data_IF_798983730558
#
_entry.id   IF_798983730558
#
_cell.length_a   1.000
_cell.length_b   1.000
_cell.length_c   1.000
_cell.angle_alpha   90.00
_cell.angle_beta   90.00
_cell.angle_gamma   90.00
#
_symmetry.space_group_name_H-M   'P 1'
#
loop_
_entity.id
_entity.type
_entity.pdbx_description
1 polymer ?
#
# COMPACT_ATOMS: atom_id res chain seq x y z
N UNK A 1 5.23 -29.21 -7.97
CA UNK A 1 4.77 -28.14 -7.35
C UNK A 1 6.97 -27.70 -7.36
N UNK A 2 7.70 -28.10 -8.44
CA UNK A 2 8.93 -28.03 -8.74
C UNK A 2 9.46 -26.70 -8.87
N UNK A 3 8.18 -25.25 -8.76
CA UNK A 3 8.54 -24.09 -8.61
C UNK A 3 8.61 -22.70 -7.72
N UNK A 4 7.60 -23.72 -6.44
CA UNK A 4 7.28 -23.13 -5.05
C UNK A 4 8.63 -23.33 -4.24
N UNK A 5 9.13 -21.82 -3.75
CA UNK A 5 9.56 -22.41 -2.53
C UNK A 5 9.49 -21.28 -1.30
N UNK A 6 9.46 -22.39 0.08
CA UNK A 6 9.33 -21.20 1.30
C UNK A 6 10.23 -21.14 1.98
N UNK A 7 10.40 -19.99 2.41
CA UNK A 7 11.32 -19.41 3.08
C UNK A 7 11.30 -19.08 4.82
N UNK A 8 12.27 -19.77 5.48
CA UNK A 8 12.22 -19.56 6.99
C UNK A 8 11.85 -18.06 7.35
N UNK A 9 12.53 -16.76 6.88
CA UNK A 9 12.35 -15.48 6.86
C UNK A 9 12.40 -14.58 5.37
N UNK A 10 11.65 -13.74 5.39
CA UNK A 10 11.98 -13.27 3.86
C UNK A 10 11.28 -12.12 3.82
N UNK A 11 12.05 -10.91 3.07
CA UNK A 11 11.89 -9.85 2.98
C UNK A 11 10.60 -9.49 1.76
N UNK A 12 10.85 -10.69 1.08
CA UNK A 12 9.62 -10.21 -0.43
C UNK A 12 8.04 -10.04 0.34
N UNK A 13 7.57 -9.15 -0.56
CA UNK A 13 6.26 -8.70 0.05
C UNK A 13 5.50 -9.71 -1.05
N UNK A 14 4.52 -10.38 -0.17
CA UNK A 14 3.17 -10.81 -0.97
C UNK A 14 2.02 -9.66 -1.75
N UNK A 15 1.79 -10.15 -2.53
CA UNK A 15 -0.13 -9.31 -2.99
C UNK A 15 -0.70 -9.35 -1.91
N UNK A 16 -0.84 -8.43 -1.49
CA UNK A 16 -1.86 -8.01 -0.21
C UNK A 16 -1.83 -6.27 0.11
N UNK A 17 -3.14 -5.80 0.38
CA UNK A 17 -3.76 -4.58 0.64
C UNK A 17 -4.02 -3.62 -0.76
N UNK A 18 -4.07 -4.70 -1.56
CA UNK A 18 -4.05 -3.67 -2.94
C UNK A 18 -2.99 -3.24 -3.39
N UNK A 19 -1.78 -3.74 -2.84
CA UNK A 19 -0.43 -3.67 -3.19
C UNK A 19 0.34 -5.05 -3.90
N UNK A 20 0.92 -5.15 -4.97
CA UNK A 20 1.42 -6.13 -6.25
C UNK A 20 2.38 -6.43 -5.69
N UNK A 21 2.87 -7.75 -5.63
CA UNK A 21 4.06 -8.16 -4.93
C UNK A 21 5.52 -8.25 -5.38
N UNK A 22 6.68 -7.98 -4.45
CA UNK A 22 7.83 -8.05 -4.99
C UNK A 22 8.50 -9.03 -6.24
N UNK A 23 9.51 -8.46 -6.94
CA UNK A 23 9.92 -9.39 -7.64
C UNK A 23 11.57 -9.15 -7.63
N UNK A 24 12.26 -10.41 -8.14
CA UNK A 24 13.60 -10.19 -7.76
C UNK A 24 14.39 -11.49 -8.28
N UNK A 25 15.73 -12.32 -7.31
CA UNK A 25 16.19 -13.27 -7.37
C UNK A 25 16.29 -14.37 -6.03
N UNK A 26 15.94 -15.38 -6.15
CA UNK A 26 16.18 -16.62 -4.88
C UNK A 26 17.29 -17.65 -5.58
N UNK A 27 18.65 -17.80 -4.80
CA UNK A 27 19.52 -17.72 -5.07
C UNK A 27 20.12 -18.19 -7.01
N UNK A 28 20.09 -16.90 -7.37
CA UNK A 28 19.68 -16.72 -8.97
C UNK A 28 19.04 -16.97 -9.75
N UNK A 29 17.64 -17.58 -9.19
CA UNK A 29 16.06 -18.10 -9.93
C UNK A 29 15.63 -16.75 -9.86
N UNK A 30 14.94 -16.36 -10.59
CA UNK A 30 13.97 -15.26 -10.53
C UNK A 30 12.42 -15.43 -10.36
N UNK A 31 12.13 -14.63 -9.10
CA UNK A 31 10.89 -14.57 -8.48
C UNK A 31 10.01 -14.22 -9.38
N UNK A 32 8.71 -14.75 -10.02
CA UNK A 32 7.49 -14.12 -10.72
C UNK A 32 6.71 -13.81 -10.10
N UNK A 33 6.31 -14.39 -8.82
CA UNK A 33 5.29 -14.12 -8.17
C UNK A 33 5.54 -14.55 -6.64
N UNK A 34 4.96 -13.89 -5.26
CA UNK A 34 4.78 -14.07 -4.34
C UNK A 34 3.56 -13.63 -3.81
N UNK A 35 2.76 -14.29 -3.13
CA UNK A 35 1.32 -14.76 -2.25
C UNK A 35 1.70 -15.69 -0.89
N UNK A 36 0.26 -15.16 -0.20
CA UNK A 36 -0.03 -15.47 1.11
C UNK A 36 -0.45 -16.98 1.21
N UNK A 37 -0.43 -17.97 2.06
CA UNK A 37 -1.64 -18.78 2.07
C UNK A 37 -1.69 -19.43 3.41
N UNK A 38 -2.41 -18.94 4.11
CA UNK A 38 -2.53 -19.08 6.07
C UNK A 38 -1.76 -18.05 6.21
N UNK A 39 -0.59 -19.06 7.13
CA UNK A 39 0.60 -17.80 7.77
C UNK A 39 2.14 -17.70 7.04
N UNK A 40 1.84 -18.44 5.32
CA UNK A 40 3.29 -18.81 5.72
C UNK A 40 2.92 -18.44 4.09
N UNK A 41 4.23 -17.50 3.56
CA UNK A 41 4.67 -16.64 2.42
C UNK A 41 5.09 -17.81 1.23
N UNK A 42 4.60 -18.23 0.14
CA UNK A 42 5.08 -18.86 -1.46
C UNK A 42 5.58 -18.06 -1.99
N UNK A 43 6.97 -18.23 -2.44
CA UNK A 43 7.66 -17.66 -3.61
C UNK A 43 7.46 -18.36 -4.57
N UNK A 44 7.05 -18.19 -5.84
CA UNK A 44 7.50 -18.84 -7.52
C UNK A 44 8.40 -18.37 -7.92
N UNK A 45 9.14 -19.53 -8.56
CA UNK A 45 10.18 -18.98 -9.44
C UNK A 45 9.89 -19.51 -10.83
N UNK A 46 10.81 -18.85 -11.42
CA UNK A 46 10.53 -18.69 -13.22
C UNK A 46 10.72 -20.01 -13.94
N UNK A 47 11.15 -21.04 -13.34
CA UNK A 47 11.47 -22.58 -13.63
C UNK A 47 11.86 -23.95 -11.84
N UNK A 48 11.70 -24.85 -12.53
CA UNK A 48 11.85 -25.71 -11.88
C UNK A 48 13.60 -25.16 -10.99
N UNK A 49 13.25 -25.96 -9.47
CA UNK A 49 14.45 -25.70 -8.66
C UNK A 49 14.69 -27.06 -7.89
N UNK A 50 16.22 -27.27 -7.36
CA UNK A 50 16.64 -28.59 -6.63
C UNK A 50 17.45 -28.45 -5.82
N UNK A 51 16.65 -26.80 -5.15
CA UNK A 51 17.18 -26.24 -3.56
C UNK A 51 17.22 -27.50 -2.47
N UNK A 52 17.50 -28.14 -1.83
CA UNK A 52 17.66 -29.00 -0.96
C UNK A 52 16.97 -28.40 0.46
N UNK A 53 16.12 -28.91 1.24
CA UNK A 53 15.58 -28.48 2.31
C UNK A 53 16.55 -28.14 3.41
N UNK A 54 16.49 -26.81 4.02
CA UNK A 54 17.11 -26.50 5.05
C UNK A 54 18.85 -25.76 4.50
N UNK A 55 18.77 -25.67 2.78
CA UNK A 55 19.82 -24.62 2.31
C UNK A 55 19.82 -23.35 2.79
N UNK A 56 21.34 -22.65 3.48
CA UNK A 56 20.74 -21.43 3.07
C UNK A 56 21.31 -20.35 1.68
N UNK A 57 20.49 -19.91 1.44
CA UNK A 57 20.00 -19.32 0.01
C UNK A 57 20.17 -17.33 0.25
N UNK A 58 21.02 -17.13 -0.78
CA UNK A 58 21.12 -15.61 -1.04
C UNK A 58 19.41 -15.02 -1.44
N UNK A 59 19.12 -13.82 -1.26
CA UNK A 59 17.94 -13.42 -1.90
C UNK A 59 18.12 -11.89 -2.04
N UNK A 60 17.64 -11.65 -3.45
CA UNK A 60 17.75 -9.95 -3.81
C UNK A 60 16.01 -9.80 -4.33
N UNK A 61 15.97 -8.64 -3.63
CA UNK A 61 14.71 -7.89 -4.02
C UNK A 61 14.74 -6.96 -5.60
N UNK A 62 14.41 -6.82 -6.18
CA UNK A 62 13.81 -6.04 -7.26
C UNK A 62 13.53 -4.39 -6.31
N UNK A 63 14.41 -3.80 -6.10
CA UNK A 63 14.33 -2.51 -5.30
C UNK A 63 13.63 -1.57 -6.12
N UNK A 64 14.42 -1.13 -7.27
CA UNK A 64 13.30 -0.23 -7.89
C UNK A 64 11.78 -0.67 -7.97
N UNK A 65 11.44 -1.58 -8.52
CA UNK A 65 9.92 -1.67 -8.34
C UNK A 65 9.28 -1.97 -6.72
N UNK A 66 10.36 -2.44 -6.09
CA UNK A 66 9.71 -1.76 -4.48
C UNK A 66 9.50 -0.57 -3.88
N UNK A 67 10.51 0.28 -4.23
CA UNK A 67 10.07 1.53 -4.27
C UNK A 67 9.23 1.98 -5.10
N UNK A 68 8.36 2.11 -6.11
CA UNK A 68 7.49 2.42 -6.83
C UNK A 68 6.00 2.19 -6.38
N UNK A 69 6.12 0.58 -5.65
CA UNK A 69 5.18 -0.13 -5.21
C UNK A 69 4.92 1.13 -3.76
N UNK A 70 5.39 1.13 -2.77
CA UNK A 70 5.50 2.12 -1.31
C UNK A 70 5.49 3.61 -2.26
N UNK A 71 6.06 4.04 -3.20
CA UNK A 71 5.45 5.47 -3.46
C UNK A 71 4.25 5.75 -3.69
N UNK A 72 3.46 4.59 -4.48
CA UNK A 72 2.26 4.60 -4.72
C UNK A 72 1.36 4.45 -3.45
N UNK A 73 1.74 3.48 -2.66
CA UNK A 73 1.05 3.46 -1.27
C UNK A 73 1.16 4.28 -0.57
N UNK A 74 2.27 5.06 -0.25
CA UNK A 74 2.34 6.08 0.43
C UNK A 74 1.43 6.58 -0.27
N UNK A 75 1.41 7.72 -1.65
CA UNK A 75 0.71 8.61 -2.20
C UNK A 75 -0.75 7.85 -1.69
N UNK A 76 -1.53 6.87 -1.69
CA UNK A 76 -2.97 6.57 -1.67
C UNK A 76 -3.13 6.83 -0.25
N UNK A 77 -1.88 6.77 0.71
CA UNK A 77 -2.67 7.40 2.31
C UNK A 77 -3.03 9.00 1.80
N UNK A 78 -1.29 9.55 1.32
CA UNK A 78 -1.70 10.88 1.36
C UNK A 78 -2.96 11.55 0.62
N UNK A 79 -3.89 10.97 -0.49
CA UNK A 79 -4.47 11.33 -1.71
C UNK A 79 -5.85 10.97 -0.38
N UNK A 80 -5.67 9.93 0.09
CA UNK A 80 -7.35 9.69 1.23
C UNK A 80 -7.22 10.87 2.23
N UNK A 81 -6.37 11.60 2.87
CA UNK A 81 -6.52 12.86 3.50
C UNK A 81 -6.73 13.76 3.14
N UNK A 82 -6.07 14.37 1.65
CA UNK A 82 -6.00 15.46 0.47
C UNK A 82 -7.78 15.03 0.53
N UNK A 83 -8.31 14.28 -0.01
CA UNK A 83 -9.97 13.81 -0.23
C UNK A 83 -10.68 14.39 0.63
N UNK A 84 -10.38 13.84 1.93
CA UNK A 84 -11.33 14.46 3.45
C UNK A 84 -11.21 15.50 3.36
N UNK A 85 -9.90 16.55 3.37
CA UNK A 85 -10.02 17.68 3.45
C UNK A 85 -10.91 18.29 2.44
N UNK A 86 -10.49 17.78 1.31
CA UNK A 86 -11.51 19.05 0.02
C UNK A 86 -13.25 18.30 0.15
N UNK A 87 -13.53 17.25 0.14
CA UNK A 87 -14.42 17.26 0.06
C UNK A 87 -15.74 16.29 1.30
N UNK A 88 -14.42 16.42 2.75
CA UNK A 88 -15.22 15.89 3.36
C UNK A 88 -14.85 14.98 4.15
N UNK A 89 -15.35 14.71 5.87
CA UNK A 89 -15.03 14.12 6.42
C UNK A 89 -15.44 12.59 6.27
N UNK A 90 -16.83 12.44 5.87
CA UNK A 90 -17.55 10.96 4.90
C UNK A 90 -16.45 10.49 3.91
N UNK A 91 -15.60 10.90 3.82
CA UNK A 91 -14.39 10.25 2.81
C UNK A 91 -13.87 9.25 3.64
N UNK A 92 -13.59 7.84 3.02
CA UNK A 92 -12.93 6.82 3.68
C UNK A 92 -12.30 6.18 2.55
N UNK A 93 -11.53 5.05 2.70
CA UNK A 93 -10.73 4.53 1.47
C UNK A 93 -11.47 3.46 1.87
N UNK A 94 -12.47 3.12 0.53
CA UNK A 94 -13.39 1.61 0.28
C UNK A 94 -12.62 0.29 -0.66
N UNK A 95 -11.61 0.57 -1.06
CA UNK A 95 -10.38 -0.54 -1.90
C UNK A 95 -9.29 0.71 -2.40
N UNK A 96 -8.56 -0.22 -2.46
CA UNK A 96 -6.86 0.77 -3.54
C UNK A 96 -6.68 -0.66 -4.47
N UNK A 97 -5.45 -0.06 -5.15
CA UNK A 97 -4.53 -1.22 -6.06
C UNK A 97 -3.37 -0.19 -6.62
N UNK A 98 -2.47 -0.67 -6.35
CA UNK A 98 -1.18 -0.12 -6.37
C UNK A 98 -0.14 -1.08 -7.35
N UNK A 99 -0.21 -0.74 -8.90
CA UNK A 99 0.56 -1.12 -9.89
C UNK A 99 2.00 -0.77 -9.74
N UNK A 100 2.76 -0.99 -10.88
CA UNK A 100 3.94 0.00 -11.33
C UNK A 100 3.65 1.40 -11.91
N UNK A 101 2.77 1.26 -12.84
CA UNK A 101 2.63 2.31 -14.02
C UNK A 101 1.64 3.39 -13.18
N UNK A 102 0.83 2.52 -12.20
CA UNK A 102 -0.16 3.53 -11.65
C UNK A 102 -0.93 3.07 -10.55
N UNK A 103 -1.56 3.58 -10.01
CA UNK A 103 -2.31 3.26 -8.68
C UNK A 103 -3.90 4.06 -8.66
N UNK A 104 -4.61 3.42 -8.04
CA UNK A 104 -6.20 3.74 -7.74
C UNK A 104 -6.33 3.53 -6.79
N UNK A 105 -7.78 4.71 -5.55
CA UNK A 105 -7.90 4.55 -4.75
C UNK A 105 -9.40 4.75 -4.96
N UNK A 106 -10.39 4.16 -3.99
CA UNK A 106 -11.71 3.88 -4.30
C UNK A 106 -12.38 4.80 -3.26
N UNK A 107 -12.82 6.45 -3.09
CA UNK A 107 -13.13 6.96 -1.87
C UNK A 107 -14.44 7.02 -1.71
N UNK A 108 -15.55 6.15 -1.12
CA UNK A 108 -16.99 6.84 -0.45
C UNK A 108 -17.26 8.11 -0.56
N UNK A 109 -17.97 8.46 -1.94
CA UNK A 109 -18.52 9.74 -2.01
C UNK A 109 -19.37 9.49 -2.64
N UNK A 110 -20.55 10.50 -2.17
CA UNK A 110 -22.10 10.24 -2.98
C UNK A 110 -22.42 10.48 -4.46
N UNK A 111 -21.40 11.84 -5.62
CA UNK A 111 -21.40 11.96 -6.53
C UNK A 111 -20.30 12.11 -6.95
N UNK A 112 -20.08 12.40 -8.04
CA UNK A 112 -19.13 12.34 -9.06
C UNK A 112 -17.91 13.44 -8.54
N UNK A 113 -16.61 13.49 -8.77
CA UNK A 113 -16.01 14.40 -8.62
C UNK A 113 -15.26 15.14 -9.57
N UNK A 114 -15.64 16.49 -9.43
CA UNK A 114 -15.62 17.32 -10.24
C UNK A 114 -13.83 17.68 -11.22
N UNK A 115 -13.79 18.26 -12.28
CA UNK A 115 -11.76 18.56 -12.41
C UNK A 115 -11.91 19.70 -11.82
N UNK A 116 -12.53 20.40 -10.89
CA UNK A 116 -11.67 21.63 -9.81
C UNK A 116 -11.80 20.76 -8.50
N UNK A 117 -12.45 20.06 -7.99
CA UNK A 117 -12.19 19.15 -6.72
C UNK A 117 -11.07 18.02 -7.13
N UNK A 118 -10.61 17.43 -8.11
CA UNK A 118 -9.44 16.85 -8.29
C UNK A 118 -8.16 17.67 -8.69
N UNK A 119 -8.45 19.03 -9.22
CA UNK A 119 -6.83 20.01 -8.99
C UNK A 119 -6.86 20.28 -7.04
N UNK A 120 -8.01 20.32 -6.54
CA UNK A 120 -7.92 20.68 -5.22
C UNK A 120 -7.21 19.94 -4.39
N UNK A 121 -7.68 18.29 -4.35
CA UNK A 121 -7.26 17.13 -4.19
C UNK A 121 -5.83 16.76 -4.30
N UNK A 122 -5.43 17.40 -5.32
CA UNK A 122 -4.02 16.99 -6.05
C UNK A 122 -2.53 17.83 -5.58
N UNK A 123 -3.48 19.36 -5.32
CA UNK A 123 -3.10 20.03 -4.93
C UNK A 123 -2.57 20.50 -3.36
N UNK A 124 -3.58 19.71 -2.70
CA UNK A 124 -3.59 19.42 -1.23
C UNK A 124 -2.44 18.74 -0.72
N UNK A 125 -2.71 16.84 -1.97
CA UNK A 125 -1.71 15.92 -1.70
C UNK A 125 -0.21 16.36 -2.13
N UNK A 126 0.12 17.39 -2.93
CA UNK A 126 1.33 17.73 -3.11
C UNK A 126 2.25 18.89 -2.08
N UNK A 127 0.90 19.14 -1.45
CA UNK A 127 1.39 20.08 -0.41
C UNK A 127 1.85 19.15 0.58
N UNK A 128 1.03 18.08 0.73
CA UNK A 128 1.51 17.39 2.23
C UNK A 128 3.10 16.60 1.39
N UNK A 129 3.25 15.78 0.33
CA UNK A 129 4.82 15.97 -0.05
C UNK A 129 5.62 16.80 -0.12
N UNK A 130 5.77 17.99 0.27
CA UNK A 130 6.27 19.24 0.41
C UNK A 130 6.47 19.63 1.79
N UNK A 131 6.11 19.02 2.51
CA UNK A 131 5.94 19.30 4.02
C UNK A 131 6.62 18.57 4.80
N UNK A 132 7.47 17.09 3.64
CA UNK A 132 8.64 16.37 4.23
C UNK A 132 8.17 15.83 5.22
N UNK A 133 6.99 14.97 5.58
CA UNK A 133 6.82 14.51 7.03
C UNK A 133 7.17 12.90 6.88
N UNK A 134 8.14 12.71 8.15
CA UNK A 134 8.47 11.27 8.31
C UNK A 134 7.28 10.61 8.65
N UNK A 135 7.28 9.21 7.94
CA UNK A 135 6.18 8.41 7.83
C UNK A 135 6.98 6.79 8.86
N UNK A 136 5.68 7.18 10.21
CA UNK A 136 6.25 6.32 11.33
C UNK A 136 5.46 4.76 10.85
N UNK A 137 6.12 3.82 11.44
CA UNK A 137 5.17 2.40 11.35
C UNK A 137 5.83 1.59 12.48
N UNK A 138 4.97 1.04 13.59
CA UNK A 138 4.80 0.13 14.77
C UNK A 138 3.68 -0.62 14.88
N UNK A 139 4.25 -1.60 15.55
CA UNK A 139 3.22 -2.45 15.57
C UNK A 139 2.80 -2.27 17.24
N UNK A 140 1.36 -2.16 17.32
CA UNK A 140 0.50 -1.81 18.36
C UNK A 140 -0.34 -3.14 18.70
N UNK A 141 -0.35 -3.21 20.12
CA UNK A 141 -1.36 -3.98 20.61
C UNK A 141 -3.01 -3.27 19.84
N UNK A 142 -3.98 -4.70 19.42
CA UNK A 142 -5.21 -4.17 18.76
C UNK A 142 -5.97 -2.86 19.50
N UNK A 143 -5.94 -3.48 21.15
CA UNK A 143 -7.11 -2.72 21.91
C UNK A 143 -6.37 -1.27 22.16
N UNK A 144 -5.04 -0.97 22.05
CA UNK A 144 -4.53 0.25 22.45
C UNK A 144 -4.49 0.87 21.03
N UNK A 145 -4.13 0.36 19.97
CA UNK A 145 -4.50 1.20 18.99
C UNK A 145 -5.95 2.01 18.52
N UNK A 146 -7.08 1.26 18.80
CA UNK A 146 -8.19 1.01 18.77
C UNK A 146 -8.93 2.53 19.84
N UNK A 147 -8.35 2.02 20.92
CA UNK A 147 -8.43 2.93 21.78
C UNK A 147 -7.77 4.73 21.73
N UNK A 148 -6.59 4.35 20.89
CA UNK A 148 -5.52 5.77 21.01
C UNK A 148 -6.27 6.31 19.58
N UNK A 149 -6.36 5.75 18.29
CA UNK A 149 -6.76 6.22 16.91
C UNK A 149 -8.00 6.08 16.65
N UNK A 150 -9.08 5.16 17.24
CA UNK A 150 -10.16 5.15 16.53
C UNK A 150 -9.97 3.75 16.17
N UNK A 151 -11.63 3.82 15.84
CA UNK A 151 -11.96 3.03 14.44
C UNK A 151 -11.85 3.42 12.67
N UNK A 152 -11.63 4.60 12.87
CA UNK A 152 -10.90 4.94 11.25
C UNK A 152 -9.25 4.66 10.56
N UNK A 153 -8.77 3.86 11.68
CA UNK A 153 -7.57 3.15 11.15
C UNK A 153 -7.90 1.98 10.40
N UNK A 154 -9.00 1.85 10.26
CA UNK A 154 -9.09 0.38 9.29
C UNK A 154 -10.20 0.81 8.39
N UNK A 155 -8.89 1.09 7.10
CA UNK A 155 -9.65 1.71 5.84
C UNK A 155 -9.46 0.37 4.65
N UNK A 156 -10.55 0.31 4.17
CA UNK A 156 -11.13 -0.92 3.06
C UNK A 156 -11.32 -2.23 3.83
N UNK A 157 -11.56 -1.88 5.51
CA UNK A 157 -11.65 -3.40 6.25
C UNK A 157 -11.14 -3.59 7.08
N UNK A 158 -11.77 -4.44 8.01
CA UNK A 158 -10.87 -4.98 9.32
C UNK A 158 -9.92 -5.91 8.67
N UNK A 159 -8.79 -5.30 10.03
CA UNK A 159 -7.08 -6.16 9.68
C UNK A 159 -7.30 -7.26 10.57
N UNK A 160 -6.77 -9.10 10.32
CA UNK A 160 -6.91 -9.77 11.61
C UNK A 160 -5.70 -9.61 12.44
N UNK A 161 -5.85 -10.06 13.38
CA UNK A 161 -4.87 -10.17 14.65
C UNK A 161 -4.91 -9.66 16.33
N UNK A 162 -3.67 -10.03 16.42
CA UNK A 162 -3.76 -8.98 18.01
C UNK A 162 -3.08 -7.90 18.25
N UNK A 163 -2.12 -8.21 17.21
CA UNK A 163 -1.48 -7.18 17.09
C UNK A 163 -1.41 -6.46 15.55
N UNK A 164 -1.54 -4.99 15.71
CA UNK A 164 -1.35 -4.25 13.88
C UNK A 164 -0.04 -3.41 13.76
N UNK A 165 0.03 -3.51 12.87
CA UNK A 165 0.88 -2.40 12.42
C UNK A 165 0.34 -1.26 11.84
N UNK A 166 0.65 -0.35 12.75
CA UNK A 166 0.19 1.05 12.27
C UNK A 166 0.82 2.01 11.89
N UNK A 167 0.71 2.41 10.43
CA UNK A 167 0.96 3.42 9.72
C UNK A 167 0.69 4.56 9.94
N UNK A 168 1.22 5.75 10.13
CA UNK A 168 0.97 7.21 10.87
C UNK A 168 2.49 8.09 10.08
N UNK A 169 1.15 8.80 9.30
CA UNK A 169 1.85 10.10 8.87
C UNK A 169 1.13 11.02 9.36
N UNK A 170 1.70 12.10 10.32
CA UNK A 170 1.24 12.69 11.68
C UNK A 170 0.77 13.94 11.33
N UNK A 171 -0.52 14.16 11.51
CA UNK A 171 -1.52 15.13 11.15
C UNK A 171 -2.15 14.98 9.96
N UNK A 172 -2.02 14.12 9.17
CA UNK A 172 -2.42 13.61 7.85
C UNK A 172 -3.38 11.95 7.70
N UNK A 173 -2.88 10.95 8.17
CA UNK A 173 -3.41 9.88 8.30
C UNK A 173 -2.96 8.75 8.77
N UNK A 174 -3.61 8.18 9.52
CA UNK A 174 -3.38 7.07 10.81
C UNK A 174 -4.13 5.44 10.29
N UNK A 175 -3.43 4.67 10.01
CA UNK A 175 -3.97 3.21 8.89
C UNK A 175 -3.49 2.26 9.78
N UNK A 176 -3.88 0.89 10.04
CA UNK A 176 -3.67 -0.38 10.42
C UNK A 176 -3.44 -1.01 8.59
N UNK A 177 -1.84 -0.49 8.74
CA UNK A 177 -1.60 -1.24 7.23
C UNK A 177 -0.79 -1.85 7.44
N UNK A 178 -0.60 -2.91 6.35
CA UNK A 178 0.59 -4.10 6.28
C UNK A 178 1.37 -3.76 4.61
N UNK A 179 1.24 -2.79 4.25
CA UNK A 179 2.15 -2.46 2.79
C UNK A 179 3.71 -1.98 3.15
N UNK A 180 3.89 -2.17 2.14
CA UNK A 180 5.30 -0.84 1.83
C UNK A 180 4.86 0.74 1.64
N UNK A 181 5.65 1.34 2.69
CA UNK A 181 5.78 2.70 2.48
C UNK A 181 7.01 3.43 2.69
N UNK A 182 7.02 4.46 2.10
CA UNK A 182 8.37 5.44 1.79
C UNK A 182 8.70 5.91 3.60
N UNK A 183 9.88 6.55 3.89
CA UNK A 183 10.30 6.67 4.99
C UNK A 183 9.45 8.40 5.19
N UNK A 184 9.45 8.71 4.20
CA UNK A 184 8.93 11.01 4.36
C UNK A 184 8.25 10.66 2.90
N UNK A 185 7.31 11.50 2.87
CA UNK A 185 6.39 12.11 2.30
C UNK A 185 6.89 12.79 0.74
N UNK A 186 8.10 13.61 1.13
CA UNK A 186 9.06 13.64 -0.05
C UNK A 186 9.75 12.99 -0.86
N UNK A 187 9.35 11.79 -0.47
CA UNK A 187 9.92 10.46 -1.57
C UNK A 187 8.92 10.12 -2.17
N UNK A 188 7.55 10.20 -2.23
CA UNK A 188 6.69 10.09 -3.58
C UNK A 188 7.16 10.89 -4.47
N UNK A 189 7.62 12.05 -4.43
CA UNK A 189 7.85 12.81 -5.58
C UNK A 189 6.35 13.67 -6.05
N UNK A 190 6.36 13.75 -7.21
CA UNK A 190 4.84 14.38 -7.76
C UNK A 190 3.96 13.63 -7.72
N UNK A 191 2.81 13.65 -6.97
CA UNK A 191 1.28 13.22 -7.33
C UNK A 191 0.32 13.54 -8.28
N UNK A 192 -0.02 12.83 -9.15
CA UNK A 192 -0.63 13.30 -10.45
C UNK A 192 -1.85 12.63 -10.57
N UNK A 193 -3.14 13.26 -10.22
CA UNK A 193 -4.18 12.09 -10.24
C UNK A 193 -5.02 12.47 -11.86
N UNK A 194 -4.84 11.12 -12.77
CA UNK A 194 -5.04 10.93 -13.67
C UNK A 194 -6.68 11.23 -14.03
N UNK A 195 -7.49 10.88 -13.29
CA UNK A 195 -9.35 11.16 -13.56
C UNK A 195 -10.04 10.63 -12.67
N UNK A 196 -10.90 10.72 -12.17
CA UNK A 196 -11.88 10.43 -11.50
C UNK A 196 -12.78 9.70 -12.36
N UNK A 197 -13.68 8.17 -11.66
CA UNK A 197 -14.75 7.62 -11.97
C UNK A 197 -15.82 6.84 -11.20
N UNK A 198 -16.99 7.71 -11.52
CA UNK A 198 -18.18 6.82 -10.08
C UNK A 198 -18.21 5.37 -10.49
N UNK A 199 -17.89 4.05 -9.78
CA UNK A 199 -17.99 2.56 -10.13
C UNK A 199 -18.99 2.30 -9.64
N UNK A 200 -19.94 2.91 -8.73
CA UNK A 200 -20.84 2.22 -8.31
C UNK A 200 -21.57 3.34 -7.05
N UNK A 201 -22.95 3.44 -6.45
CA UNK A 201 -23.29 4.17 -6.04
C UNK A 201 -22.82 4.42 -4.72
N UNK A 202 -22.31 5.49 -4.37
CA UNK A 202 -21.37 5.84 -3.04
C UNK A 202 -19.78 5.71 -3.38
N UNK A 203 -19.25 5.28 -4.25
CA UNK A 203 -17.83 4.84 -4.78
C UNK A 203 -17.44 6.01 -5.89
N UNK A 204 -16.74 6.58 -5.73
CA UNK A 204 -15.70 7.12 -6.79
C UNK A 204 -14.07 6.62 -7.12
N UNK A 205 -13.91 5.85 -8.06
CA UNK A 205 -12.32 5.92 -8.38
C UNK A 205 -11.20 7.11 -8.79
N UNK A 206 -10.24 7.28 -7.83
CA UNK A 206 -9.22 8.12 -8.79
C UNK A 206 -8.13 7.63 -9.06
N UNK A 207 -7.25 7.57 -9.88
CA UNK A 207 -6.45 7.42 -10.97
C UNK A 207 -5.13 7.92 -10.49
N UNK A 208 -4.05 7.15 -9.97
CA UNK A 208 -2.77 8.34 -10.12
C UNK A 208 -1.87 7.55 -10.36
N UNK A 209 -0.83 8.70 -10.63
CA UNK A 209 0.82 8.37 -10.65
C UNK A 209 1.46 8.94 -9.52
N UNK A 210 2.83 8.28 -8.70
CA UNK A 210 3.89 9.29 -7.97
C UNK A 210 4.98 8.93 -8.18
#
# INVERSE_FOLDING_TARGET
MDNKIILDQTYFYPTSGGQLHDTGFIAGKRVVDVFKQGNVIIHVLSGKHEFPEGEEVECEIDLERRLQLAKHHTSTHIINAAARKVLGNHINQAGAKKDIDKATIDLTHYQSITDEEIEQIEKEANKIVKESIQVQSNFVPRTEAEQTFGMNIYQGGAVPGKLLRIVNIPSVDVEACGGTHLKNTSEAGEIKILKATKISDGIVRLYFTA
#
